data_IF_553280824228
#
_entry.id   IF_553280824228
#
_cell.length_a   1.000
_cell.length_b   1.000
_cell.length_c   1.000
_cell.angle_alpha   90.00
_cell.angle_beta   90.00
_cell.angle_gamma   90.00
#
_symmetry.space_group_name_H-M   'P 1'
#
loop_
_entity.id
_entity.type
_entity.pdbx_description
1 polymer ?
#
# COMPACT_ATOMS: atom_id res chain seq x y z
N UNK A 1 -33.66 20.74 34.58
CA UNK A 1 -32.39 20.53 35.10
C UNK A 1 -32.09 19.10 34.55
N UNK A 2 -33.06 18.19 34.34
CA UNK A 2 -32.50 16.85 33.89
C UNK A 2 -32.30 16.84 32.12
N UNK A 3 -32.89 17.69 31.56
CA UNK A 3 -32.70 17.28 30.17
C UNK A 3 -31.51 18.38 29.50
N UNK A 4 -30.59 19.29 30.02
CA UNK A 4 -29.52 19.74 29.33
C UNK A 4 -28.51 18.48 29.53
N UNK A 5 -28.52 17.79 30.45
CA UNK A 5 -27.43 16.70 30.68
C UNK A 5 -27.01 15.54 29.67
N UNK A 6 -28.83 15.49 29.10
CA UNK A 6 -28.06 14.53 27.79
C UNK A 6 -27.57 14.34 26.58
N UNK A 7 -28.32 16.28 26.16
CA UNK A 7 -27.44 16.91 24.94
C UNK A 7 -26.09 16.68 25.04
N UNK A 8 -25.72 17.18 26.06
CA UNK A 8 -23.92 17.17 26.06
C UNK A 8 -23.51 15.93 26.17
N UNK A 9 -24.69 14.64 26.37
CA UNK A 9 -24.15 13.54 26.38
C UNK A 9 -23.55 13.07 25.04
N UNK A 10 -24.68 13.04 24.16
CA UNK A 10 -24.65 13.15 22.65
C UNK A 10 -23.94 13.84 21.91
N UNK A 11 -23.14 14.42 22.25
CA UNK A 11 -22.05 15.28 21.26
C UNK A 11 -20.46 14.96 21.30
N UNK A 12 -20.38 14.17 22.60
CA UNK A 12 -19.57 13.45 23.31
C UNK A 12 -19.32 12.19 22.41
N UNK A 13 -20.10 11.30 22.11
CA UNK A 13 -20.18 9.83 20.96
C UNK A 13 -20.28 10.15 19.71
N UNK A 14 -20.38 11.43 19.31
CA UNK A 14 -20.10 11.75 17.71
C UNK A 14 -18.69 12.26 17.48
N UNK A 15 -17.64 12.07 18.44
CA UNK A 15 -15.95 12.80 18.10
C UNK A 15 -15.35 11.77 18.04
N UNK A 16 -15.71 10.44 18.35
CA UNK A 16 -14.92 9.52 17.98
C UNK A 16 -15.30 8.10 17.25
N UNK A 17 -15.71 8.40 15.74
CA UNK A 17 -15.84 7.48 14.99
C UNK A 17 -14.92 7.60 14.29
N UNK A 18 -13.75 7.63 14.74
CA UNK A 18 -12.41 7.18 13.57
C UNK A 18 -12.72 6.09 12.83
N UNK A 19 -12.98 6.68 11.45
CA UNK A 19 -13.34 5.85 10.45
C UNK A 19 -12.51 5.05 10.76
N UNK A 20 -13.38 3.22 10.38
CA UNK A 20 -12.99 2.05 10.78
C UNK A 20 -11.47 1.83 8.86
N UNK A 21 -11.10 1.63 9.47
CA UNK A 21 -9.64 1.53 7.98
C UNK A 21 -9.93 -0.06 7.64
N UNK A 22 -11.17 0.25 6.81
CA UNK A 22 -11.24 -0.90 6.02
C UNK A 22 -10.72 -0.43 4.32
N UNK A 23 -10.21 -1.73 4.19
CA UNK A 23 -9.71 -2.04 2.93
C UNK A 23 -10.75 -1.69 1.40
N UNK A 24 -10.78 -1.26 0.82
CA UNK A 24 -11.83 -1.00 -0.34
C UNK A 24 -11.63 -3.34 -0.96
N UNK A 25 -12.88 -3.21 -1.07
CA UNK A 25 -13.32 -4.60 -1.72
C UNK A 25 -12.02 -4.67 -3.14
N UNK A 26 -11.88 -3.62 -4.35
CA UNK A 26 -10.96 -3.44 -5.40
C UNK A 26 -9.63 -3.39 -5.59
N UNK A 27 -9.32 -3.18 -4.12
CA UNK A 27 -7.92 -3.40 -3.94
C UNK A 27 -7.62 -4.64 -3.31
N UNK A 28 -8.64 -5.40 -2.67
CA UNK A 28 -8.23 -6.95 -2.28
C UNK A 28 -8.25 -7.48 -3.37
N UNK A 29 -9.32 -7.69 -4.47
CA UNK A 29 -9.74 -8.13 -5.61
C UNK A 29 -8.46 -7.89 -6.59
N UNK A 30 -7.97 -7.30 -6.77
CA UNK A 30 -6.54 -6.74 -7.30
C UNK A 30 -5.37 -7.95 -6.58
N UNK A 31 -5.06 -7.41 -5.43
CA UNK A 31 -4.08 -8.44 -4.62
C UNK A 31 -4.13 -9.74 -5.03
N UNK A 32 -5.77 -10.28 -4.66
CA UNK A 32 -5.69 -12.03 -4.79
C UNK A 32 -5.70 -12.31 -6.32
N UNK A 33 -5.98 -11.37 -7.18
CA UNK A 33 -6.05 -11.61 -8.78
C UNK A 33 -4.58 -11.63 -9.54
N UNK A 34 -3.89 -10.96 -8.49
CA UNK A 34 -2.37 -10.69 -9.07
C UNK A 34 -1.51 -11.76 -8.31
N UNK A 35 -1.79 -12.16 -6.94
CA UNK A 35 -1.13 -13.17 -6.33
C UNK A 35 -1.55 -14.76 -7.02
N UNK A 36 -2.32 -14.84 -7.35
CA UNK A 36 -3.08 -15.94 -8.45
C UNK A 36 -2.36 -16.15 -9.74
N UNK A 37 -1.93 -14.82 -10.29
CA UNK A 37 -1.31 -14.42 -11.70
C UNK A 37 0.32 -14.67 -11.27
N UNK A 38 0.80 -13.85 -10.50
CA UNK A 38 2.50 -13.68 -10.39
C UNK A 38 3.34 -14.22 -9.38
N UNK A 39 2.70 -14.79 -8.58
CA UNK A 39 3.17 -15.30 -7.55
C UNK A 39 3.80 -17.07 -7.90
N UNK A 40 4.78 -17.95 -7.88
CA UNK A 40 5.17 -18.94 -7.91
C UNK A 40 4.17 -19.75 -7.40
N UNK A 41 3.84 -20.79 -7.99
CA UNK A 41 2.84 -22.27 -7.67
C UNK A 41 3.87 -22.35 -6.05
N UNK A 42 4.96 -23.27 -5.77
CA UNK A 42 5.98 -23.29 -5.16
C UNK A 42 5.93 -22.36 -3.69
N UNK A 43 6.09 -20.46 -4.07
CA UNK A 43 5.79 -19.92 -3.07
C UNK A 43 4.43 -19.42 -2.57
N UNK A 44 3.30 -19.73 -3.31
CA UNK A 44 1.72 -20.09 -3.11
C UNK A 44 1.94 -21.49 -2.18
N UNK A 45 2.18 -22.57 -2.17
CA UNK A 45 2.08 -23.90 -1.62
C UNK A 45 2.90 -23.17 -0.26
N UNK A 46 4.41 -22.88 -0.17
CA UNK A 46 4.90 -22.56 0.71
C UNK A 46 3.93 -21.33 2.15
N UNK A 47 3.39 -20.30 1.24
CA UNK A 47 2.37 -19.26 2.06
C UNK A 47 1.36 -20.14 2.70
N UNK A 48 0.63 -20.93 2.24
CA UNK A 48 -0.66 -21.81 2.08
C UNK A 48 0.04 -22.66 3.45
N UNK A 49 1.13 -23.56 3.15
CA UNK A 49 1.30 -24.05 4.36
C UNK A 49 1.94 -23.41 5.37
N UNK A 50 2.46 -22.37 5.56
CA UNK A 50 2.58 -21.07 6.27
C UNK A 50 2.02 -20.68 7.36
N UNK A 51 0.59 -20.47 6.29
CA UNK A 51 -0.68 -20.07 6.83
C UNK A 51 -1.25 -20.96 7.81
N UNK A 52 -1.35 -22.48 7.45
CA UNK A 52 -1.52 -23.69 8.24
C UNK A 52 -1.19 -23.50 9.61
N UNK A 53 0.59 -23.55 9.07
CA UNK A 53 1.38 -23.70 10.18
C UNK A 53 0.89 -22.50 11.46
N UNK A 54 0.35 -21.32 11.08
CA UNK A 54 0.74 -19.79 11.61
C UNK A 54 -0.79 -20.14 12.61
N UNK A 55 -1.67 -20.74 11.85
CA UNK A 55 -3.21 -21.16 12.58
C UNK A 55 -3.03 -21.92 13.20
N UNK A 56 -2.42 -23.21 13.10
CA UNK A 56 -1.60 -24.09 14.16
C UNK A 56 -1.31 -23.47 15.37
N UNK A 57 -0.42 -22.86 14.84
CA UNK A 57 0.59 -22.02 16.21
C UNK A 57 -0.22 -21.14 16.86
N UNK A 58 -0.85 -20.36 16.04
CA UNK A 58 -2.19 -19.20 16.49
C UNK A 58 -2.89 -19.92 17.80
N UNK A 59 -3.43 -20.93 17.75
CA UNK A 59 -4.17 -21.92 18.03
C UNK A 59 -3.14 -22.92 19.41
N UNK A 60 -2.24 -23.00 19.24
CA UNK A 60 -1.25 -23.82 20.20
C UNK A 60 -0.55 -22.69 21.26
N UNK A 61 -0.76 -21.02 21.06
CA UNK A 61 -0.58 -19.90 21.76
C UNK A 61 1.17 -19.57 21.75
N UNK A 62 1.94 -20.25 20.46
CA UNK A 62 2.47 -19.86 19.80
C UNK A 62 2.73 -18.40 19.23
N UNK A 63 3.50 -17.65 19.10
CA UNK A 63 3.75 -16.51 18.05
C UNK A 63 3.99 -16.87 16.56
N UNK A 64 3.21 -16.15 15.62
CA UNK A 64 3.41 -16.52 14.41
C UNK A 64 4.66 -15.80 13.61
N UNK A 65 4.97 -16.17 12.95
CA UNK A 65 6.17 -15.74 12.23
C UNK A 65 4.95 -15.07 10.91
N UNK A 66 5.49 -13.84 11.13
CA UNK A 66 5.49 -12.61 10.10
C UNK A 66 5.84 -12.88 8.73
N UNK A 67 5.31 -12.98 7.29
CA UNK A 67 5.93 -12.87 6.30
C UNK A 67 6.52 -11.65 5.76
N UNK A 68 7.74 -11.29 6.84
CA UNK A 68 7.54 -9.66 5.98
C UNK A 68 8.94 -9.59 5.10
N UNK A 69 8.69 -10.73 3.78
CA UNK A 69 9.86 -10.74 2.89
C UNK A 69 8.82 -9.98 1.73
N UNK A 70 9.33 -8.54 0.78
CA UNK A 70 8.28 -7.92 -0.08
C UNK A 70 8.58 -9.22 -0.99
N UNK A 71 7.07 -8.47 -2.14
CA UNK A 71 7.13 -9.86 -3.20
C UNK A 71 7.98 -9.49 -3.96
N UNK A 72 7.70 -10.31 -5.62
CA UNK A 72 8.76 -9.51 -6.39
C UNK A 72 8.05 -8.71 -6.80
N UNK A 73 8.69 -7.77 -7.73
CA UNK A 73 8.09 -6.45 -8.19
C UNK A 73 7.17 -6.38 -9.39
N UNK A 74 7.11 -7.79 -9.69
CA UNK A 74 5.64 -7.86 -11.20
C UNK A 74 4.28 -8.59 -10.31
N UNK A 75 4.31 -8.79 -9.10
CA UNK A 75 3.20 -8.57 -7.98
C UNK A 75 2.49 -7.42 -8.45
N UNK A 76 3.67 -6.05 -8.00
CA UNK A 76 3.21 -5.07 -7.44
C UNK A 76 2.89 -4.44 -9.07
N UNK A 77 3.37 -4.71 -10.03
CA UNK A 77 3.18 -4.03 -11.24
C UNK A 77 1.69 -4.50 -11.95
N UNK A 78 1.60 -5.49 -11.30
CA UNK A 78 -0.02 -6.23 -11.66
C UNK A 78 -1.05 -5.39 -11.33
N UNK A 79 -0.78 -5.57 -9.57
CA UNK A 79 -1.83 -4.67 -8.74
C UNK A 79 -1.86 -2.96 -9.43
N UNK A 80 -0.80 -2.66 -9.99
CA UNK A 80 -1.33 -0.99 -10.49
C UNK A 80 -1.80 -1.11 -11.65
N UNK A 81 -1.20 -2.66 -12.81
CA UNK A 81 -2.14 -2.45 -13.84
C UNK A 81 -4.01 -2.44 -13.59
N UNK A 82 -3.92 -3.87 -12.90
CA UNK A 82 -5.69 -4.21 -12.54
C UNK A 82 -6.06 -2.72 -11.98
N UNK A 83 -6.17 -1.89 -10.79
CA UNK A 83 -6.69 -0.83 -10.60
C UNK A 83 -6.60 0.31 -11.48
N UNK A 84 -5.50 0.49 -13.32
CA UNK A 84 -5.31 1.64 -13.87
C UNK A 84 -5.22 2.39 -13.15
N UNK A 85 -3.67 2.06 -12.58
CA UNK A 85 -2.78 3.57 -11.92
C UNK A 85 -1.83 3.90 -12.54
N UNK A 86 -1.44 2.99 -13.71
CA UNK A 86 -0.47 3.42 -14.73
C UNK A 86 -0.84 4.44 -16.09
N UNK A 87 0.26 5.24 -16.30
CA UNK A 87 0.67 5.68 -17.78
C UNK A 87 0.89 4.67 -18.72
N UNK A 88 0.42 5.37 -20.20
CA UNK A 88 1.26 4.66 -21.39
C UNK A 88 2.81 4.33 -21.32
N UNK A 89 3.40 5.09 -20.53
CA UNK A 89 4.55 4.11 -20.34
C UNK A 89 4.84 3.47 -19.02
N UNK A 90 3.84 2.91 -18.84
CA UNK A 90 3.79 1.56 -17.47
C UNK A 90 4.55 2.22 -15.68
N UNK A 91 4.39 3.63 -15.40
CA UNK A 91 4.73 4.46 -14.34
C UNK A 91 3.35 5.08 -13.88
N UNK A 92 3.89 5.26 -12.38
CA UNK A 92 2.52 5.28 -11.91
C UNK A 92 2.46 7.22 -12.00
N UNK A 93 0.43 7.06 -12.10
CA UNK A 93 0.06 8.27 -12.78
C UNK A 93 -0.71 8.51 -11.79
N UNK A 94 -0.03 9.81 -11.11
CA UNK A 94 -0.79 10.48 -10.34
C UNK A 94 -2.34 10.99 -10.22
N UNK A 95 -2.73 11.23 -11.32
CA UNK A 95 -4.33 11.64 -11.36
C UNK A 95 -5.25 10.49 -11.29
N UNK A 96 -4.07 9.59 -12.15
CA UNK A 96 -5.32 8.16 -12.37
C UNK A 96 -5.47 7.16 -10.64
N UNK A 97 -4.26 6.92 -9.85
CA UNK A 97 -4.41 7.31 -8.86
C UNK A 97 -5.38 7.95 -8.00
N UNK A 98 -5.29 9.18 -7.77
CA UNK A 98 -6.00 10.39 -6.83
C UNK A 98 -7.48 9.96 -7.48
N UNK A 99 -7.94 9.41 -9.15
CA UNK A 99 -9.10 9.02 -9.10
C UNK A 99 -9.82 7.46 -8.99
N UNK A 100 -8.63 6.78 -8.58
CA UNK A 100 -8.94 5.55 -7.75
C UNK A 100 -9.47 5.70 -6.15
N UNK A 101 -8.54 6.81 -5.19
CA UNK A 101 -8.55 7.16 -3.99
C UNK A 101 -10.12 7.70 -3.83
N UNK A 102 -10.51 8.84 -4.46
CA UNK A 102 -11.92 9.33 -4.49
C UNK A 102 -12.93 8.27 -4.41
N UNK A 103 -12.65 7.18 -5.42
CA UNK A 103 -13.63 6.38 -5.35
C UNK A 103 -13.48 5.17 -4.70
N UNK A 104 -13.23 4.65 -4.14
CA UNK A 104 -12.99 3.77 -3.35
C UNK A 104 -12.43 3.91 -1.44
N UNK A 105 -11.63 4.87 -1.13
CA UNK A 105 -11.51 5.38 0.16
C UNK A 105 -12.65 6.49 0.65
N UNK A 106 -12.92 5.92 2.11
CA UNK A 106 -13.24 6.90 2.75
C UNK A 106 -12.70 8.27 3.09
N UNK A 107 -13.17 9.70 2.95
CA UNK A 107 -12.32 10.58 2.70
C UNK A 107 -11.65 11.08 4.02
N UNK A 108 -11.85 10.77 5.15
CA UNK A 108 -10.62 10.67 6.36
C UNK A 108 -9.14 10.22 6.30
N UNK A 109 -9.31 8.75 5.59
CA UNK A 109 -7.99 7.82 5.14
C UNK A 109 -7.92 8.51 3.79
N UNK A 110 -8.74 8.63 3.02
CA UNK A 110 -8.15 9.15 1.76
C UNK A 110 -7.10 10.82 1.72
N UNK A 111 -7.71 11.71 2.94
CA UNK A 111 -6.36 12.52 3.06
C UNK A 111 -4.99 12.14 3.12
N UNK A 112 -4.71 11.42 4.13
CA UNK A 112 -3.43 10.84 4.63
C UNK A 112 -2.87 10.27 3.19
N UNK A 113 -3.62 9.71 2.63
CA UNK A 113 -2.96 8.84 1.17
C UNK A 113 -2.60 9.78 0.26
N UNK A 114 -2.94 11.11 0.15
CA UNK A 114 -2.73 12.21 -0.49
C UNK A 114 -1.52 12.92 -0.45
N UNK A 115 -1.22 12.77 1.04
CA UNK A 115 -0.35 14.08 1.46
C UNK A 115 1.11 12.76 0.96
N UNK A 116 0.49 11.54 1.19
CA UNK A 116 1.68 10.38 1.08
C UNK A 116 1.62 10.13 -0.90
N UNK A 117 0.88 10.40 -1.40
CA UNK A 117 0.88 10.17 -2.88
C UNK A 117 1.63 11.16 -3.60
N UNK A 118 1.38 12.43 -3.15
CA UNK A 118 1.83 13.45 -3.88
C UNK A 118 3.05 13.54 -3.39
N UNK A 119 3.86 13.40 -2.39
CA UNK A 119 5.38 13.32 -1.49
C UNK A 119 6.29 11.93 -2.58
N UNK A 120 5.39 10.92 -2.78
CA UNK A 120 5.81 9.91 -3.26
C UNK A 120 6.40 10.67 -5.13
N UNK A 121 5.25 11.23 -5.20
CA UNK A 121 5.35 11.69 -6.78
C UNK A 121 6.29 12.24 -6.83
N UNK A 122 6.64 13.47 -6.39
CA UNK A 122 7.70 14.94 -6.34
C UNK A 122 8.97 13.57 -6.27
N UNK A 123 9.06 12.97 -5.08
CA UNK A 123 10.51 12.50 -4.99
C UNK A 123 10.59 10.98 -6.63
N UNK A 124 10.02 10.67 -6.58
CA UNK A 124 9.73 10.19 -8.41
C UNK A 124 9.97 10.63 -9.35
N UNK A 125 9.61 11.73 -8.92
CA UNK A 125 9.61 12.96 -10.81
C UNK A 125 10.89 13.69 -10.42
N UNK A 126 12.00 13.86 -8.89
CA UNK A 126 12.78 14.14 -8.96
C UNK A 126 13.79 13.15 -9.12
N UNK A 127 13.86 12.53 -8.80
CA UNK A 127 14.59 10.90 -9.35
C UNK A 127 14.88 10.30 -10.76
N UNK A 128 13.63 10.92 -11.58
CA UNK A 128 13.86 10.94 -13.24
C UNK A 128 14.61 12.56 -13.43
N UNK A 129 14.38 13.58 -13.27
CA UNK A 129 14.68 14.29 -13.83
C UNK A 129 16.37 14.58 -13.72
N UNK A 130 16.66 14.26 -11.99
CA UNK A 130 17.76 13.92 -11.39
C UNK A 130 18.94 12.79 -12.06
N UNK A 131 18.30 11.66 -13.36
CA UNK A 131 18.68 10.32 -13.39
C UNK A 131 19.57 9.76 -12.28
N UNK A 132 18.57 9.22 -10.94
CA UNK A 132 18.95 8.51 -9.75
C UNK A 132 17.49 7.35 -10.04
N UNK A 133 18.21 6.89 -8.84
CA UNK A 133 17.49 5.83 -8.23
C UNK A 133 16.36 6.06 -7.25
N UNK A 134 15.14 5.88 -7.61
CA UNK A 134 14.19 6.30 -6.81
C UNK A 134 13.64 5.24 -5.64
N UNK A 135 13.70 5.45 -4.51
CA UNK A 135 13.66 4.49 -2.91
C UNK A 135 12.02 4.63 -2.98
N UNK A 136 11.69 4.18 -2.59
CA UNK A 136 10.39 4.64 -1.53
C UNK A 136 10.26 4.60 -0.26
N UNK A 137 11.64 4.88 0.50
CA UNK A 137 12.15 5.13 1.43
C UNK A 137 12.34 6.61 1.57
N UNK A 138 11.35 7.79 1.68
CA UNK A 138 11.36 9.17 1.44
C UNK A 138 12.66 9.49 2.47
N UNK A 139 12.87 9.18 3.57
CA UNK A 139 13.94 9.69 4.50
C UNK A 139 15.37 8.43 4.52
N UNK A 140 15.60 7.92 3.30
CA UNK A 140 16.82 7.51 3.43
C UNK A 140 17.51 8.45 2.47
N UNK A 141 18.82 8.64 3.01
CA UNK A 141 19.77 9.28 2.15
C UNK A 141 19.39 8.44 0.69
N UNK A 142 19.26 9.20 -0.19
CA UNK A 142 19.87 8.74 -1.98
C UNK A 142 20.89 7.82 -1.96
N UNK A 143 20.39 6.44 -2.29
CA UNK A 143 21.89 5.66 -2.03
C UNK A 143 22.71 6.19 -3.75
N UNK A 144 23.33 6.66 -4.17
CA UNK A 144 24.53 6.46 -5.39
C UNK A 144 24.37 5.31 -5.80
N UNK A 145 23.88 4.84 -7.26
CA UNK A 145 23.75 3.67 -8.08
C UNK A 145 24.95 3.25 -8.02
N UNK A 146 25.42 1.94 -7.04
CA UNK A 146 26.51 1.23 -7.09
C UNK A 146 26.72 0.39 -8.55
N UNK A 147 25.67 0.54 -9.76
CA UNK A 147 26.18 0.35 -11.17
C UNK A 147 25.35 1.69 -11.47
N UNK A 148 25.69 1.78 -13.23
CA UNK A 148 25.33 3.17 -14.06
C UNK A 148 23.78 2.43 -14.72
N UNK A 149 23.04 1.45 -14.37
CA UNK A 149 21.77 0.65 -14.80
C UNK A 149 20.78 1.84 -14.62
N UNK A 150 20.02 2.07 -15.22
CA UNK A 150 18.44 2.94 -14.98
C UNK A 150 17.61 1.78 -14.50
N UNK A 151 16.63 2.19 -13.58
CA UNK A 151 15.88 1.44 -12.48
C UNK A 151 14.92 1.07 -13.66
N UNK A 152 14.57 -0.25 -13.46
CA UNK A 152 13.70 -1.08 -14.44
C UNK A 152 12.12 -0.66 -13.66
N UNK A 153 11.33 -0.12 -14.81
CA UNK A 153 9.60 0.23 -14.78
C UNK A 153 9.08 -0.11 -13.53
N UNK A 154 9.12 -1.85 -13.47
CA UNK A 154 8.75 -2.85 -12.10
C UNK A 154 9.27 -2.59 -10.76
N UNK A 155 10.37 -2.75 -10.86
CA UNK A 155 11.06 -2.10 -10.06
C UNK A 155 11.28 -0.44 -9.36
N UNK A 156 10.92 0.46 -10.33
CA UNK A 156 10.21 1.92 -9.51
C UNK A 156 8.74 1.55 -9.25
N UNK A 157 7.83 1.03 -9.32
CA UNK A 157 6.79 0.74 -9.14
C UNK A 157 6.58 -0.17 -7.44
N UNK A 158 7.77 -1.21 -7.37
CA UNK A 158 7.78 -2.11 -6.08
C UNK A 158 7.98 -0.77 -5.28
N UNK A 159 9.00 -0.10 -5.67
CA UNK A 159 8.80 1.07 -4.43
C UNK A 159 8.39 1.95 -4.43
N UNK A 160 7.81 2.43 -5.31
CA UNK A 160 6.42 3.23 -5.25
C UNK A 160 5.52 2.64 -4.85
N UNK A 161 4.93 1.18 -4.84
CA UNK A 161 4.21 0.80 -3.71
C UNK A 161 4.33 0.75 -1.82
N UNK A 162 5.97 0.61 -2.08
CA UNK A 162 6.56 0.60 0.04
C UNK A 162 6.44 2.19 0.39
N UNK A 163 6.19 3.55 -1.10
CA UNK A 163 6.67 4.49 -0.51
C UNK A 163 4.60 5.12 -0.07
N UNK A 164 4.05 4.34 -0.90
CA UNK A 164 2.81 4.80 -0.51
C UNK A 164 2.35 3.96 0.86
N UNK A 165 2.92 2.70 1.18
CA UNK A 165 2.21 1.78 2.29
C UNK A 165 2.68 2.37 3.45
N UNK A 166 3.37 3.72 3.74
CA UNK A 166 3.60 4.49 4.44
C UNK A 166 2.78 5.24 5.25
N UNK A 167 1.43 4.36 5.72
CA UNK A 167 0.62 5.73 6.40
C UNK A 167 -0.38 4.79 7.47
N UNK A 168 -1.12 5.21 8.36
CA UNK A 168 -1.67 4.68 9.36
C UNK A 168 -2.68 3.68 8.65
N UNK A 169 -3.59 3.89 7.62
CA UNK A 169 -4.55 3.73 7.88
C UNK A 169 -3.66 2.33 6.21
N UNK A 170 -2.86 1.32 6.36
CA UNK A 170 -2.61 0.42 5.16
C UNK A 170 -3.26 0.15 4.32
N UNK A 171 -3.70 0.58 3.14
CA UNK A 171 -4.65 0.38 2.05
C UNK A 171 -3.94 -0.08 1.36
N UNK A 172 -2.53 0.75 1.25
CA UNK A 172 -1.82 0.19 0.01
C UNK A 172 -0.50 -0.71 0.92
N UNK A 173 -0.54 -1.89 0.66
CA UNK A 173 0.28 -2.92 1.47
C UNK A 173 1.53 -3.21 0.89
N UNK A 174 2.69 -2.97 1.41
CA UNK A 174 4.09 -3.59 1.56
C UNK A 174 4.94 -4.19 2.60
N UNK A 175 5.40 -5.77 2.37
CA UNK A 175 5.58 -6.13 3.76
C UNK A 175 7.33 -5.87 4.24
#
# INVERSE_FOLDING_TARGET
MKESFILCMAFIILNNVSGICERPNTMTEAEDGCWTKKVEIIDRIQYSTKSVLNFARKKLGFSVEEQNTPQKCEYYQCIFNDLKMLNGNGYPNYDQIVHWIDNNIIYNHAKEIYERLNSCNRALSESISNNQYFTGDLNSTLQDNPTNELQSTCDTLQEFMKCLSIVNCQIFRFP
#
